data_IF_256835475055
#
_entry.id   IF_256835475055
#
_cell.length_a   1.000
_cell.length_b   1.000
_cell.length_c   1.000
_cell.angle_alpha   90.00
_cell.angle_beta   90.00
_cell.angle_gamma   90.00
#
_symmetry.space_group_name_H-M   'P 1'
#
loop_
_entity.id
_entity.type
_entity.pdbx_description
1 polymer ?
#
# COMPACT_ATOMS: atom_id res chain seq x y z
N UNK A 1 -23.03 13.63 4.01
CA UNK A 1 -21.99 14.20 4.89
C UNK A 1 -20.74 14.76 4.34
N UNK A 2 -20.58 15.38 5.60
CA UNK A 2 -19.32 16.70 5.11
C UNK A 2 -18.34 15.58 5.54
N UNK A 3 -16.81 16.41 4.89
CA UNK A 3 -15.77 16.08 5.27
C UNK A 3 -15.33 15.58 6.08
N UNK A 4 -15.73 16.75 7.71
CA UNK A 4 -15.24 16.59 8.71
C UNK A 4 -16.04 15.58 9.30
N UNK A 5 -17.34 15.10 9.07
CA UNK A 5 -18.28 14.54 9.47
C UNK A 5 -18.03 12.98 9.26
N UNK A 6 -17.23 12.66 8.16
CA UNK A 6 -16.99 11.30 7.78
C UNK A 6 -15.45 10.57 8.08
N UNK A 7 -14.89 11.58 8.55
CA UNK A 7 -13.61 11.72 9.21
C UNK A 7 -13.51 11.27 9.92
N UNK A 8 -14.27 12.00 10.98
CA UNK A 8 -14.63 11.85 12.77
C UNK A 8 -15.35 10.42 13.15
N UNK A 9 -16.70 9.69 11.95
CA UNK A 9 -16.97 8.96 12.00
C UNK A 9 -15.79 7.95 11.88
N UNK A 10 -15.68 7.97 10.87
CA UNK A 10 -14.56 6.96 10.23
C UNK A 10 -13.37 6.25 11.54
N UNK A 11 -12.18 7.89 12.26
CA UNK A 11 -11.72 7.37 12.81
C UNK A 11 -12.37 6.64 14.53
N UNK A 12 -13.84 7.73 14.38
CA UNK A 12 -14.13 6.85 15.82
C UNK A 12 -14.36 5.27 15.81
N UNK A 13 -14.75 4.80 14.58
CA UNK A 13 -15.12 3.50 13.69
C UNK A 13 -13.91 2.39 13.54
N UNK A 14 -12.72 2.45 13.35
CA UNK A 14 -11.78 2.21 12.78
C UNK A 14 -10.24 2.49 13.87
N UNK A 15 -10.39 3.57 14.82
CA UNK A 15 -9.16 3.75 15.78
C UNK A 15 -7.91 4.71 14.87
N UNK A 16 -8.32 4.97 13.52
CA UNK A 16 -7.66 5.83 12.41
C UNK A 16 -7.93 6.19 11.59
N UNK A 17 -6.76 7.63 11.44
CA UNK A 17 -7.16 8.15 10.07
C UNK A 17 -7.54 7.52 8.91
N UNK A 18 -8.58 8.00 7.79
CA UNK A 18 -8.53 7.67 6.80
C UNK A 18 -7.60 7.42 5.78
N UNK A 19 -6.34 8.43 5.77
CA UNK A 19 -5.57 8.68 4.95
C UNK A 19 -4.49 7.34 5.77
N UNK A 20 -4.22 7.24 6.85
CA UNK A 20 -3.53 6.05 7.35
C UNK A 20 -4.31 4.75 7.13
N UNK A 21 -5.30 4.53 7.43
CA UNK A 21 -5.95 3.12 6.68
C UNK A 21 -5.89 3.10 5.22
N UNK A 22 -6.46 4.17 4.51
CA UNK A 22 -6.19 4.13 2.70
C UNK A 22 -4.46 3.65 2.77
N UNK A 23 -3.43 4.27 3.41
CA UNK A 23 -1.98 3.52 3.11
C UNK A 23 -1.99 2.06 3.24
N UNK A 24 -2.67 1.78 4.18
CA UNK A 24 -2.01 0.70 4.76
C UNK A 24 -3.42 -0.15 3.80
N UNK A 25 -4.08 0.08 3.35
CA UNK A 25 -4.99 -0.98 2.44
C UNK A 25 -4.41 -1.07 1.42
N UNK A 26 -3.79 -0.01 0.37
CA UNK A 26 -2.81 -0.01 -0.58
C UNK A 26 -1.73 -0.74 -0.42
N UNK A 27 -0.77 -1.07 0.33
CA UNK A 27 0.33 -1.26 1.02
C UNK A 27 -0.29 -3.17 0.80
N UNK A 28 -1.47 -3.44 1.30
CA UNK A 28 -1.90 -4.73 1.50
C UNK A 28 -1.86 -5.19 -0.21
N UNK A 29 -2.44 -4.65 -0.92
CA UNK A 29 -2.80 -4.34 -2.36
C UNK A 29 -1.41 -4.76 -3.09
N UNK A 30 -0.21 -3.92 -2.65
CA UNK A 30 0.79 -3.86 -3.27
C UNK A 30 1.57 -4.55 -2.79
N UNK A 31 1.51 -6.00 -1.89
CA UNK A 31 2.07 -6.98 -1.68
C UNK A 31 1.66 -8.67 -1.97
N UNK A 32 0.00 -8.27 -2.30
CA UNK A 32 -0.96 -9.37 -2.99
C UNK A 32 -0.16 -9.34 -4.74
N UNK A 33 -0.28 -8.05 -5.40
CA UNK A 33 0.52 -7.87 -6.62
C UNK A 33 1.78 -8.30 -7.04
N UNK A 34 2.42 -7.42 -5.48
CA UNK A 34 4.29 -8.21 -5.50
C UNK A 34 4.43 -9.88 -5.57
N UNK A 35 3.59 -10.43 -4.51
CA UNK A 35 3.87 -11.98 -4.60
C UNK A 35 3.40 -12.97 -5.69
N UNK A 36 2.12 -12.59 -6.14
CA UNK A 36 1.31 -13.10 -7.52
C UNK A 36 1.48 -12.51 -8.66
N UNK A 37 2.06 -11.62 -9.16
CA UNK A 37 2.35 -11.16 -10.80
C UNK A 37 3.78 -10.77 -10.70
N UNK A 38 4.30 -10.55 -12.26
CA UNK A 38 5.08 -10.41 -13.22
C UNK A 38 5.37 -8.50 -12.94
N UNK A 39 4.23 -7.97 -12.54
CA UNK A 39 4.11 -6.60 -12.81
C UNK A 39 5.67 -5.84 -12.59
N UNK A 40 6.08 -4.84 -13.07
CA UNK A 40 7.43 -3.58 -12.39
C UNK A 40 6.37 -2.83 -11.34
N UNK A 41 7.49 -2.62 -10.35
CA UNK A 41 7.44 -1.87 -9.03
C UNK A 41 6.36 -0.63 -9.32
N UNK A 42 6.58 -0.19 -10.30
CA UNK A 42 5.99 1.26 -11.14
C UNK A 42 4.20 0.97 -11.32
N UNK A 43 4.42 -0.10 -12.14
CA UNK A 43 2.97 -0.49 -13.00
C UNK A 43 1.81 -1.01 -11.10
N UNK A 44 2.76 -1.64 -10.37
CA UNK A 44 1.91 -1.57 -9.06
C UNK A 44 1.57 -0.38 -8.25
N UNK A 45 2.71 0.21 -8.34
CA UNK A 45 2.50 1.43 -7.69
C UNK A 45 1.35 2.28 -8.16
N UNK A 46 1.10 2.60 -9.81
CA UNK A 46 0.04 2.89 -10.58
C UNK A 46 -0.82 2.44 -10.07
N UNK A 47 -1.51 0.80 -10.04
CA UNK A 47 -1.83 0.15 -9.53
C UNK A 47 -3.17 0.40 -8.51
N UNK A 48 -2.09 0.04 -7.33
CA UNK A 48 -3.13 0.92 -6.40
C UNK A 48 -2.91 2.29 -5.86
N UNK A 49 -2.90 3.34 -6.57
CA UNK A 49 -3.02 4.55 -6.51
C UNK A 49 -2.19 5.13 -5.56
N UNK A 50 -0.37 5.41 -5.66
CA UNK A 50 0.31 6.24 -5.43
C UNK A 50 0.57 6.29 -6.19
N UNK A 51 0.78 7.98 -6.17
CA UNK A 51 1.17 9.43 -7.27
C UNK A 51 2.80 8.58 -7.87
N UNK A 52 3.46 8.45 -7.26
CA UNK A 52 4.95 7.79 -8.33
C UNK A 52 5.75 6.45 -6.93
N UNK A 53 6.41 5.51 -7.94
CA UNK A 53 7.05 4.23 -7.62
C UNK A 53 7.77 4.62 -6.31
N UNK A 54 8.62 5.85 -6.27
CA UNK A 54 8.93 6.62 -5.13
C UNK A 54 8.48 6.50 -4.02
N UNK A 55 7.10 7.13 -3.75
CA UNK A 55 6.80 7.32 -2.73
C UNK A 55 6.06 5.57 -2.13
N UNK A 56 5.23 4.39 -3.28
CA UNK A 56 5.30 3.51 -2.68
C UNK A 56 5.65 2.58 -2.20
N UNK A 57 7.17 2.81 -2.43
CA UNK A 57 8.80 2.29 -2.06
C UNK A 57 9.19 3.03 -0.59
N UNK A 58 8.94 4.08 -0.62
CA UNK A 58 8.87 4.37 0.92
C UNK A 58 7.78 3.92 1.91
N UNK A 59 6.44 4.19 1.49
CA UNK A 59 5.40 3.76 2.54
C UNK A 59 5.74 2.07 2.50
N UNK A 60 6.31 1.72 1.71
CA UNK A 60 6.55 0.10 1.34
C UNK A 60 7.52 -0.12 2.27
N UNK A 61 8.58 0.01 2.56
CA UNK A 61 9.72 0.13 3.49
C UNK A 61 9.49 0.89 5.05
N UNK A 62 8.97 2.00 5.41
CA UNK A 62 8.33 2.10 6.89
C UNK A 62 7.37 0.92 7.15
N UNK A 63 6.65 0.11 6.39
CA UNK A 63 5.51 -0.34 6.48
C UNK A 63 6.06 -1.98 7.26
N UNK A 64 6.56 -2.01 5.87
CA UNK A 64 7.10 -3.65 6.28
C UNK A 64 8.60 -3.50 6.26
N UNK A 65 9.75 -2.65 6.62
CA UNK A 65 11.19 -2.67 6.40
C UNK A 65 11.69 -3.38 5.98
N UNK A 66 11.53 -3.64 4.59
CA UNK A 66 12.02 -4.40 3.46
C UNK A 66 11.49 -3.53 2.52
N UNK A 67 12.80 -3.70 0.95
CA UNK A 67 11.75 -2.44 -0.22
C UNK A 67 10.70 -4.13 -0.83
N UNK A 68 10.18 -3.40 -1.74
CA UNK A 68 9.02 -4.29 -2.22
C UNK A 68 10.46 -5.20 -3.48
N UNK A 69 11.45 -4.79 -4.09
CA UNK A 69 11.68 -5.90 -4.67
C UNK A 69 12.43 -6.82 -3.90
N UNK A 70 12.96 -6.44 -2.45
CA UNK A 70 13.30 -7.91 -1.99
C UNK A 70 12.36 -8.57 -1.27
N UNK A 71 11.45 -8.18 -0.86
CA UNK A 71 10.09 -9.05 -0.96
C UNK A 71 9.93 -9.84 -1.98
N UNK A 72 9.26 -9.19 -2.91
CA UNK A 72 9.40 -10.20 -4.55
C UNK A 72 10.04 -11.13 -4.48
N UNK A 73 11.75 -11.30 -4.27
CA UNK A 73 12.49 -12.04 -4.19
C UNK A 73 12.38 -12.87 -2.96
N UNK A 74 11.66 -12.54 -1.78
CA UNK A 74 10.91 -13.60 -0.70
C UNK A 74 10.24 -14.05 -1.03
N UNK A 75 9.36 -13.51 -1.31
CA UNK A 75 7.67 -14.30 -1.25
C UNK A 75 7.18 -14.40 -2.79
N UNK A 76 7.79 -14.16 -3.69
CA UNK A 76 7.00 -14.00 -5.73
C UNK A 76 7.15 -15.45 -5.55
N UNK A 77 6.19 -16.17 -5.55
CA UNK A 77 5.41 -17.14 -6.45
C UNK A 77 5.82 -17.78 -7.75
N UNK A 78 6.45 -16.60 -8.45
CA UNK A 78 6.97 -16.47 -10.02
C UNK A 78 8.90 -17.61 -9.64
N UNK A 79 9.21 -17.95 -8.82
CA UNK A 79 11.15 -18.51 -9.39
C UNK A 79 10.63 -19.41 -9.82
#
# INVERSE_FOLDING_TARGET
MSRRTFTRHFQKATGMTVVAWLVSERLRQGRELLETTSLSVEAIAERIGFHTATSFRQHFKQHHRVSPRDWRKTFGETA
#
